data_IF_164607243783
#
_entry.id   IF_164607243783
#
_cell.length_a   1.000
_cell.length_b   1.000
_cell.length_c   1.000
_cell.angle_alpha   90.00
_cell.angle_beta   90.00
_cell.angle_gamma   90.00
#
_symmetry.space_group_name_H-M   'P 1'
#
loop_
_entity.id
_entity.type
_entity.pdbx_description
1 polymer ?
#
# COMPACT_ATOMS: atom_id res chain seq x y z
N UNK A 1 -55.09 -37.04 -46.96
CA UNK A 1 -56.00 -37.21 -46.07
C UNK A 1 -55.85 -36.54 -45.21
N UNK A 2 -57.05 -36.32 -44.50
CA UNK A 2 -57.30 -35.80 -42.96
C UNK A 2 -56.38 -34.46 -42.30
N UNK A 3 -56.99 -33.37 -42.60
CA UNK A 3 -57.61 -32.66 -41.70
C UNK A 3 -58.65 -32.89 -40.55
N UNK A 4 -59.19 -32.60 -40.14
CA UNK A 4 -58.67 -31.23 -39.08
C UNK A 4 -59.13 -31.43 -37.12
N UNK A 5 -59.36 -29.91 -36.77
CA UNK A 5 -60.33 -30.20 -35.36
C UNK A 5 -59.02 -30.23 -33.68
N UNK A 6 -59.62 -29.61 -32.64
CA UNK A 6 -60.61 -28.09 -32.58
C UNK A 6 -60.20 -28.26 -31.10
N UNK A 7 -59.98 -27.00 -30.69
CA UNK A 7 -60.82 -26.16 -29.24
C UNK A 7 -61.10 -26.91 -28.38
N UNK A 8 -60.13 -26.40 -27.07
CA UNK A 8 -61.52 -25.99 -25.92
C UNK A 8 -60.97 -25.61 -24.74
N UNK A 9 -60.89 -24.28 -24.07
CA UNK A 9 -61.32 -23.48 -23.80
C UNK A 9 -62.48 -23.83 -22.47
N UNK A 10 -62.41 -24.05 -20.94
CA UNK A 10 -62.49 -24.05 -19.59
C UNK A 10 -62.16 -22.66 -18.80
N UNK A 11 -63.30 -21.39 -18.86
CA UNK A 11 -63.52 -21.11 -17.89
C UNK A 11 -64.78 -21.83 -17.09
N UNK A 12 -64.00 -22.10 -15.64
CA UNK A 12 -64.53 -22.77 -14.56
C UNK A 12 -64.47 -21.50 -13.01
N UNK A 13 -65.37 -20.79 -12.37
CA UNK A 13 -65.43 -19.99 -11.60
C UNK A 13 -65.99 -21.02 -10.43
N UNK A 14 -65.15 -20.38 -8.96
CA UNK A 14 -66.47 -20.18 -7.79
C UNK A 14 -66.41 -21.38 -6.86
N UNK A 15 -65.97 -20.95 -5.62
CA UNK A 15 -65.61 -22.10 -4.47
C UNK A 15 -64.97 -21.36 -3.58
N UNK A 16 -66.05 -20.75 -3.03
CA UNK A 16 -65.82 -20.10 -1.32
C UNK A 16 -65.69 -21.20 -0.31
N UNK A 17 -64.93 -21.60 0.77
CA UNK A 17 -65.08 -22.63 1.37
C UNK A 17 -63.81 -22.44 2.63
N UNK A 18 -63.81 -20.62 3.43
CA UNK A 18 -63.32 -21.38 4.40
C UNK A 18 -64.06 -21.86 5.58
N UNK A 19 -63.68 -22.57 6.98
CA UNK A 19 -62.04 -22.42 7.81
C UNK A 19 -61.93 -23.52 8.58
N UNK A 20 -60.57 -23.50 8.10
CA UNK A 20 -60.00 -24.68 9.38
C UNK A 20 -58.41 -23.95 9.85
N UNK A 21 -58.17 -23.28 10.85
CA UNK A 21 -57.38 -23.71 11.78
C UNK A 21 -57.30 -25.10 12.02
N UNK A 22 -55.68 -25.35 12.41
CA UNK A 22 -55.42 -25.34 13.65
C UNK A 22 -53.19 -24.86 13.44
N UNK A 23 -52.69 -24.04 14.26
CA UNK A 23 -51.89 -24.42 14.95
C UNK A 23 -50.38 -24.63 14.10
N UNK A 24 -49.34 -23.49 13.91
CA UNK A 24 -48.25 -23.42 13.86
C UNK A 24 -47.78 -22.12 14.61
N UNK A 25 -47.33 -22.64 15.67
CA UNK A 25 -46.63 -22.25 16.80
C UNK A 25 -45.43 -20.94 16.00
N UNK A 26 -45.74 -19.71 16.62
CA UNK A 26 -45.17 -18.54 16.29
C UNK A 26 -43.79 -18.77 17.28
N UNK A 27 -42.66 -19.12 16.77
CA UNK A 27 -41.01 -18.84 17.02
C UNK A 27 -41.00 -17.15 17.07
N UNK A 28 -41.67 -16.63 17.49
CA UNK A 28 -41.08 -14.85 17.51
C UNK A 28 -41.39 -14.66 19.06
N UNK A 29 -40.36 -14.05 19.48
CA UNK A 29 -40.24 -13.16 20.67
C UNK A 29 -39.16 -14.04 21.75
N UNK A 30 -38.15 -13.92 21.04
CA UNK A 30 -36.93 -13.88 22.28
C UNK A 30 -36.24 -11.96 21.83
N UNK A 31 -36.87 -11.14 22.86
CA UNK A 31 -36.55 -9.90 22.95
C UNK A 31 -35.24 -10.32 23.87
N UNK A 32 -34.48 -10.19 23.00
CA UNK A 32 -32.50 -9.80 23.97
C UNK A 32 -33.12 -8.40 24.89
N UNK A 33 -33.34 -8.69 25.98
CA UNK A 33 -33.36 -7.87 27.27
C UNK A 33 -31.61 -7.59 27.53
N UNK A 34 -30.82 -8.53 27.09
CA UNK A 34 -29.23 -8.24 27.13
C UNK A 34 -28.27 -7.40 26.18
N UNK A 35 -29.51 -7.15 25.51
CA UNK A 35 -28.88 -5.65 24.47
C UNK A 35 -29.09 -3.82 25.01
N UNK A 36 -29.38 -3.84 26.42
CA UNK A 36 -29.41 -2.45 27.07
C UNK A 36 -27.92 -2.12 28.34
N UNK A 37 -26.86 -2.89 27.88
CA UNK A 37 -25.77 -2.87 28.58
C UNK A 37 -24.84 -1.78 27.69
N UNK A 38 -25.54 -1.09 26.80
CA UNK A 38 -23.80 -0.33 26.62
C UNK A 38 -23.44 0.15 26.86
N UNK A 39 -22.49 -0.24 27.54
CA UNK A 39 -21.43 0.85 28.36
C UNK A 39 -21.70 2.37 27.87
N UNK A 40 -22.20 3.18 29.06
CA UNK A 40 -21.83 4.83 28.59
C UNK A 40 -20.42 5.31 28.75
N UNK A 41 -19.25 4.61 27.89
CA UNK A 41 -18.16 5.02 27.97
C UNK A 41 -17.84 6.43 26.85
N UNK A 42 -18.27 7.39 27.49
CA UNK A 42 -18.66 8.56 27.06
C UNK A 42 -17.50 9.19 27.03
N UNK A 43 -16.48 9.46 28.00
CA UNK A 43 -15.11 9.92 28.57
C UNK A 43 -13.74 9.36 28.36
N UNK A 44 -13.79 7.83 29.16
CA UNK A 44 -12.70 7.25 29.23
C UNK A 44 -12.20 6.25 28.29
N UNK A 45 -13.22 6.32 27.19
CA UNK A 45 -12.75 5.74 25.52
C UNK A 45 -11.66 6.42 24.73
N UNK A 46 -11.88 8.03 24.92
CA UNK A 46 -10.70 8.87 24.17
C UNK A 46 -9.18 8.20 24.77
N UNK A 47 -8.95 8.98 26.38
CA UNK A 47 -7.86 8.48 26.45
C UNK A 47 -6.85 7.20 26.33
N UNK A 48 -8.13 5.93 26.42
CA UNK A 48 -7.67 4.58 26.54
C UNK A 48 -7.23 4.68 25.03
N UNK A 49 -8.37 5.01 23.87
CA UNK A 49 -7.38 5.09 23.03
C UNK A 49 -6.29 5.72 22.20
N UNK A 50 -6.49 7.24 22.66
CA UNK A 50 -5.13 7.92 22.38
C UNK A 50 -3.58 7.39 22.61
N UNK A 51 -3.67 6.52 24.30
CA UNK A 51 -2.62 6.03 24.69
C UNK A 51 -2.42 4.47 23.74
N UNK A 52 -3.48 4.02 23.22
CA UNK A 52 -3.24 2.72 22.64
C UNK A 52 -2.37 2.79 20.93
N UNK A 53 -2.45 4.29 20.95
CA UNK A 53 -1.61 4.96 19.20
C UNK A 53 -0.26 5.08 20.30
N UNK A 54 -0.54 6.27 20.67
CA UNK A 54 1.22 6.95 21.55
C UNK A 54 2.23 6.25 22.06
N UNK A 55 1.66 4.73 22.76
CA UNK A 55 2.25 3.93 23.31
C UNK A 55 3.33 3.30 22.47
N UNK A 56 2.42 2.43 21.62
CA UNK A 56 3.27 1.55 20.31
C UNK A 56 4.02 2.82 19.58
N UNK A 57 3.57 4.16 19.05
CA UNK A 57 4.46 4.66 18.05
C UNK A 57 5.96 5.35 18.93
N UNK A 58 5.35 5.55 19.96
CA UNK A 58 6.96 6.13 20.91
C UNK A 58 7.90 4.79 20.95
N UNK A 59 7.52 3.37 21.87
CA UNK A 59 8.03 2.61 21.77
C UNK A 59 8.96 2.16 19.96
N UNK A 60 8.03 2.22 19.10
CA UNK A 60 8.34 2.16 17.24
C UNK A 60 9.74 3.04 17.40
N UNK A 61 9.16 4.19 17.78
CA UNK A 61 10.21 5.29 17.87
C UNK A 61 11.22 5.48 18.20
N UNK A 62 11.29 4.92 19.54
CA UNK A 62 12.69 4.66 20.41
C UNK A 62 13.27 3.43 19.53
N UNK A 63 12.65 2.33 19.49
CA UNK A 63 13.42 1.39 18.22
C UNK A 63 14.32 1.57 17.12
N UNK A 64 13.49 2.57 16.36
CA UNK A 64 14.08 2.76 15.21
C UNK A 64 15.74 4.08 15.44
N UNK A 65 15.65 4.81 16.50
CA UNK A 65 17.03 5.36 17.06
C UNK A 65 17.42 4.50 17.84
N UNK A 66 17.30 3.50 18.54
CA UNK A 66 18.29 2.68 19.08
C UNK A 66 19.13 2.30 18.24
N UNK A 67 20.77 2.14 18.43
CA UNK A 67 21.79 1.23 17.91
C UNK A 67 21.55 -0.17 18.56
N UNK A 68 21.00 -0.38 19.73
CA UNK A 68 21.27 -1.73 20.13
C UNK A 68 20.40 -3.16 19.74
N UNK A 69 21.01 -3.76 19.47
CA UNK A 69 19.93 -5.20 18.36
C UNK A 69 18.92 -5.47 19.75
N UNK A 70 19.47 -5.95 20.54
CA UNK A 70 18.59 -6.23 21.99
C UNK A 70 17.60 -5.68 22.39
N UNK A 71 17.98 -4.16 22.50
CA UNK A 71 16.49 -3.40 22.65
C UNK A 71 15.76 -2.97 21.71
N UNK A 72 16.57 -2.89 20.28
CA UNK A 72 15.23 -2.70 19.21
C UNK A 72 14.27 -4.01 19.48
N UNK A 73 15.40 -5.43 19.64
CA UNK A 73 14.12 -6.52 19.51
C UNK A 73 13.27 -6.75 20.17
N UNK A 74 13.48 -6.34 22.08
CA UNK A 74 12.81 -6.13 22.93
C UNK A 74 11.26 -5.40 22.70
N UNK A 75 11.78 -4.17 22.18
CA UNK A 75 10.79 -3.31 22.20
C UNK A 75 9.51 -3.38 20.63
N UNK A 76 10.24 -4.32 19.95
CA UNK A 76 9.48 -4.82 18.69
C UNK A 76 9.01 -5.59 18.98
N UNK A 77 9.20 -6.54 20.03
CA UNK A 77 8.04 -7.22 20.79
C UNK A 77 7.20 -6.87 21.88
N UNK A 78 7.72 -5.83 22.60
CA UNK A 78 6.83 -5.08 23.12
C UNK A 78 5.68 -4.43 22.20
N UNK A 79 5.53 -3.95 21.21
CA UNK A 79 4.80 -3.20 20.26
C UNK A 79 4.09 -4.29 19.74
N UNK A 80 4.51 -5.57 19.37
CA UNK A 80 4.07 -6.95 18.96
C UNK A 80 2.73 -7.21 20.22
N UNK A 81 3.44 -7.23 21.46
CA UNK A 81 2.47 -8.10 22.35
C UNK A 81 1.09 -6.59 22.48
N UNK A 82 2.03 -5.55 22.75
CA UNK A 82 0.55 -4.20 22.92
C UNK A 82 -0.08 -4.28 21.77
N UNK A 83 -0.22 -4.98 20.80
CA UNK A 83 -1.10 -4.65 19.42
C UNK A 83 -1.77 -6.17 19.09
N UNK A 84 -1.02 -7.05 19.71
CA UNK A 84 -1.95 -8.74 19.87
C UNK A 84 -3.13 -8.46 20.57
N UNK A 85 -4.15 -8.24 19.96
CA UNK A 85 -5.67 -8.68 20.66
C UNK A 85 -6.15 -10.32 20.74
N UNK A 86 -6.84 -9.97 21.50
CA UNK A 86 -7.55 -11.49 21.76
C UNK A 86 -7.75 -12.26 20.10
N UNK A 87 -7.62 -11.91 19.46
CA UNK A 87 -7.99 -12.84 17.85
C UNK A 87 -7.07 -12.35 16.93
N UNK A 88 -6.12 -11.67 17.00
CA UNK A 88 -5.24 -11.34 15.76
C UNK A 88 -3.58 -11.32 16.44
N UNK A 89 -2.88 -12.78 16.22
CA UNK A 89 -1.49 -13.15 16.09
C UNK A 89 -0.97 -12.35 15.31
N UNK A 90 -1.21 -12.21 14.35
CA UNK A 90 -0.57 -11.49 13.39
C UNK A 90 0.83 -10.61 13.73
N UNK A 91 0.46 -9.29 14.39
CA UNK A 91 1.49 -8.45 14.85
C UNK A 91 2.88 -9.25 15.80
N UNK A 92 2.15 -10.37 16.60
CA UNK A 92 3.31 -10.87 17.35
C UNK A 92 4.09 -11.76 16.75
N UNK A 93 3.60 -12.45 15.36
CA UNK A 93 4.25 -13.83 14.49
C UNK A 93 5.70 -12.25 13.74
N UNK A 94 4.65 -11.09 13.22
CA UNK A 94 5.27 -10.28 12.44
C UNK A 94 6.82 -9.87 13.52
N UNK A 95 6.54 -9.73 15.03
CA UNK A 95 7.34 -8.68 15.59
C UNK A 95 8.47 -9.83 16.08
N UNK A 96 8.29 -11.16 16.28
CA UNK A 96 9.27 -12.53 16.85
C UNK A 96 10.44 -12.68 15.25
N UNK A 97 9.14 -12.73 14.24
CA UNK A 97 10.51 -13.41 12.96
C UNK A 97 11.25 -11.98 12.84
N UNK A 98 11.12 -10.15 13.28
CA UNK A 98 12.02 -9.37 12.81
C UNK A 98 12.58 -9.27 14.34
N UNK A 99 12.61 -9.89 15.63
CA UNK A 99 13.70 -10.46 16.66
C UNK A 99 14.40 -11.31 16.64
N UNK A 100 13.79 -12.26 15.92
CA UNK A 100 14.59 -13.39 16.00
C UNK A 100 15.45 -12.96 14.94
N UNK A 101 15.61 -12.29 13.43
CA UNK A 101 16.36 -12.14 12.90
C UNK A 101 17.69 -10.60 13.45
N UNK A 102 17.42 -10.04 14.12
CA UNK A 102 17.84 -8.96 14.88
C UNK A 102 18.68 -9.68 16.00
N UNK A 103 18.65 -10.80 16.93
CA UNK A 103 19.22 -10.97 17.77
C UNK A 103 20.04 -12.54 17.36
N UNK A 104 19.84 -13.41 15.58
CA UNK A 104 20.64 -14.15 15.48
C UNK A 104 22.08 -12.68 14.82
N UNK A 105 21.39 -11.58 14.16
CA UNK A 105 22.54 -10.85 14.04
C UNK A 105 23.64 -10.59 14.87
N UNK A 106 23.03 -10.38 16.35
CA UNK A 106 23.58 -9.70 17.41
C UNK A 106 24.65 -10.82 17.90
N UNK A 107 23.98 -12.37 17.81
CA UNK A 107 24.65 -13.58 18.18
C UNK A 107 25.79 -13.85 17.82
N UNK A 108 25.81 -13.59 15.85
CA UNK A 108 26.50 -14.08 15.47
C UNK A 108 27.86 -13.01 14.58
N UNK A 109 27.58 -11.79 15.17
CA UNK A 109 28.67 -10.88 15.39
C UNK A 109 29.27 -10.79 16.39
N UNK A 110 28.79 -11.20 17.37
CA UNK A 110 29.62 -11.23 18.65
C UNK A 110 28.96 -9.87 19.72
N UNK A 111 28.59 -9.07 18.80
CA UNK A 111 28.08 -7.58 19.43
C UNK A 111 27.12 -7.17 18.96
N UNK A 112 26.50 -6.55 20.09
CA UNK A 112 25.06 -6.13 20.18
C UNK A 112 25.01 -4.88 19.87
N UNK A 113 25.99 -4.30 19.66
CA UNK A 113 25.74 -2.77 19.06
C UNK A 113 26.08 -2.77 17.55
N UNK A 114 24.75 -1.80 17.06
CA UNK A 114 24.77 -1.53 15.39
C UNK A 114 25.59 -1.56 15.28
N UNK A 115 26.30 -0.10 15.49
CA UNK A 115 27.20 0.59 15.05
C UNK A 115 28.64 0.01 15.47
N UNK A 116 29.21 -0.90 15.90
CA UNK A 116 30.45 -1.58 16.36
C UNK A 116 30.60 -1.99 14.36
N UNK A 117 32.24 -1.85 14.36
CA UNK A 117 33.08 -2.40 13.19
C UNK A 117 32.24 -4.13 12.81
N UNK A 118 32.53 -4.77 13.43
CA UNK A 118 32.16 -6.02 13.05
C UNK A 118 30.51 -6.57 13.33
N UNK A 119 29.46 -5.39 13.66
CA UNK A 119 27.77 -5.79 13.56
C UNK A 119 27.80 -6.71 11.68
N UNK A 120 28.34 -5.93 11.09
CA UNK A 120 27.76 -6.85 9.80
C UNK A 120 28.82 -8.10 9.71
N UNK A 121 29.42 -8.52 10.37
CA UNK A 121 30.15 -10.04 10.16
C UNK A 121 28.57 -10.77 10.74
N UNK A 122 28.00 -10.28 11.39
CA UNK A 122 26.60 -10.97 11.66
C UNK A 122 25.89 -11.52 10.76
N UNK A 123 25.67 -10.31 9.72
CA UNK A 123 24.83 -10.47 8.89
C UNK A 123 24.51 -11.69 7.68
N UNK A 124 23.85 -12.50 8.00
CA UNK A 124 23.52 -13.85 7.03
C UNK A 124 22.05 -14.01 6.44
N UNK A 125 22.40 -15.29 5.88
CA UNK A 125 21.30 -15.52 4.59
C UNK A 125 19.67 -15.86 5.83
N UNK A 126 19.85 -16.30 7.01
CA UNK A 126 18.71 -16.49 7.79
C UNK A 126 18.35 -15.29 8.70
N UNK A 127 19.55 -14.78 8.66
CA UNK A 127 18.98 -13.34 9.43
C UNK A 127 18.49 -12.40 8.49
N UNK A 128 19.05 -12.54 7.47
CA UNK A 128 18.35 -11.46 6.14
C UNK A 128 17.14 -11.98 6.01
N UNK A 129 16.59 -13.38 5.97
CA UNK A 129 15.49 -13.98 5.49
C UNK A 129 14.88 -13.62 6.37
N UNK A 130 14.75 -13.86 7.65
CA UNK A 130 13.51 -13.80 8.91
C UNK A 130 13.01 -12.00 8.60
N UNK A 131 14.22 -11.29 8.50
CA UNK A 131 13.91 -9.46 8.65
C UNK A 131 12.79 -9.18 7.51
N UNK A 132 13.01 -9.90 6.24
CA UNK A 132 12.76 -10.17 4.49
C UNK A 132 11.07 -10.27 4.80
N UNK A 133 11.09 -11.41 6.08
CA UNK A 133 9.63 -12.29 6.01
C UNK A 133 8.84 -11.24 6.68
N UNK A 134 9.54 -10.94 8.02
CA UNK A 134 9.14 -10.14 8.71
C UNK A 134 8.34 -8.80 8.04
N UNK A 135 9.05 -8.30 6.88
CA UNK A 135 8.66 -7.45 6.56
C UNK A 135 7.48 -7.91 5.42
N UNK A 136 7.69 -8.79 4.51
CA UNK A 136 6.13 -9.34 4.00
C UNK A 136 5.25 -9.64 4.88
N UNK A 137 5.19 -10.37 5.81
CA UNK A 137 3.70 -10.54 6.76
C UNK A 137 3.55 -9.03 7.16
N UNK A 138 4.39 -7.77 7.78
CA UNK A 138 3.55 -6.49 7.91
C UNK A 138 3.19 -6.23 7.00
N UNK A 139 3.17 -6.74 5.93
CA UNK A 139 2.56 -6.04 4.31
C UNK A 139 1.49 -6.54 4.16
N UNK A 140 0.84 -8.01 5.13
CA UNK A 140 -0.11 -8.31 4.66
C UNK A 140 0.02 -9.36 3.75
N UNK A 141 1.45 -9.98 3.31
CA UNK A 141 1.81 -11.13 2.29
C UNK A 141 0.55 -12.37 2.19
N UNK A 142 0.38 -12.81 3.45
CA UNK A 142 -0.32 -13.92 3.85
C UNK A 142 -1.94 -13.43 2.83
N UNK A 143 -2.36 -12.44 3.86
CA UNK A 143 -3.52 -11.64 2.59
C UNK A 143 -3.81 -11.47 1.12
N UNK A 144 -2.67 -11.00 0.81
CA UNK A 144 -2.04 -11.18 -0.83
C UNK A 144 -2.20 -11.98 -1.43
N UNK A 145 -1.40 -13.57 -0.79
CA UNK A 145 -1.45 -14.51 -1.71
C UNK A 145 -2.79 -15.17 -1.55
N UNK A 146 -3.79 -15.07 -0.48
CA UNK A 146 -4.91 -15.23 -0.64
C UNK A 146 -6.21 -14.85 -1.48
N UNK A 147 -5.54 -13.60 -2.04
CA UNK A 147 -6.85 -12.82 -2.52
C UNK A 147 -7.52 -11.84 -1.44
N UNK A 148 -6.90 -11.77 0.03
CA UNK A 148 -7.89 -10.96 0.46
C UNK A 148 -7.23 -9.79 0.99
N UNK A 149 -7.65 -8.42 1.05
CA UNK A 149 -7.39 -7.20 1.10
C UNK A 149 -6.03 -7.16 2.36
N UNK A 150 -4.96 -6.57 1.96
CA UNK A 150 -4.12 -6.83 2.90
C UNK A 150 -4.37 -5.62 4.26
N UNK A 151 -4.58 -6.49 5.97
CA UNK A 151 -4.64 -5.85 6.70
C UNK A 151 -3.11 -5.66 7.39
N UNK A 152 -2.66 -4.44 6.57
CA UNK A 152 -1.42 -4.21 7.47
C UNK A 152 -1.34 -2.57 8.23
N UNK A 153 -0.23 -3.42 9.12
CA UNK A 153 -0.11 -2.04 10.21
C UNK A 153 0.55 -1.21 9.97
N UNK A 154 0.50 -0.35 9.63
CA UNK A 154 1.15 1.65 8.95
C UNK A 154 2.72 1.68 9.64
N UNK A 155 2.18 1.51 10.72
CA UNK A 155 4.04 1.58 11.49
C UNK A 155 4.58 0.49 11.69
N UNK A 156 3.77 -0.77 11.51
CA UNK A 156 4.67 -1.86 11.95
C UNK A 156 5.69 -1.93 10.17
N UNK A 157 4.80 -2.12 9.19
CA UNK A 157 5.29 -1.87 7.92
C UNK A 157 6.50 -0.85 7.76
N UNK A 158 6.20 0.27 8.31
CA UNK A 158 7.60 1.33 7.86
C UNK A 158 8.16 0.80 8.56
N UNK A 159 8.54 0.20 10.26
CA UNK A 159 9.57 -0.06 11.06
C UNK A 159 10.40 -0.83 10.13
N UNK A 160 10.01 -2.31 10.05
CA UNK A 160 9.99 -3.75 8.89
C UNK A 160 11.09 -2.43 7.72
N UNK A 161 10.20 -2.02 6.68
CA UNK A 161 10.71 -1.53 5.90
C UNK A 161 12.30 -0.61 6.00
N UNK A 162 12.37 0.24 7.21
CA UNK A 162 13.35 0.86 7.43
C UNK A 162 14.42 -0.45 8.52
N UNK A 163 13.95 -1.14 8.87
CA UNK A 163 15.19 -2.23 9.36
C UNK A 163 15.52 -2.62 8.06
N UNK A 164 14.87 -3.37 7.62
CA UNK A 164 15.53 -4.00 6.24
C UNK A 164 16.37 -2.72 5.44
N UNK A 165 16.19 -1.41 5.49
CA UNK A 165 16.91 -0.74 4.80
C UNK A 165 18.16 -0.61 5.46
N UNK A 166 18.38 -0.02 6.91
CA UNK A 166 19.26 0.04 7.92
C UNK A 166 20.47 -1.11 7.45
N UNK A 167 20.05 -2.54 6.84
CA UNK A 167 21.22 -3.11 6.78
C UNK A 167 22.18 -3.00 5.95
N UNK A 168 21.84 -1.71 5.03
CA UNK A 168 22.78 -1.75 3.95
C UNK A 168 23.64 -0.86 5.11
N UNK A 169 23.76 -0.12 5.81
CA UNK A 169 25.01 0.26 6.33
C UNK A 169 25.73 -0.72 7.17
N UNK A 170 25.33 -2.09 7.68
CA UNK A 170 26.20 -3.45 8.14
C UNK A 170 27.22 -3.87 6.91
N UNK A 171 27.21 -3.25 5.96
CA UNK A 171 27.78 -3.80 4.66
C UNK A 171 27.11 -4.12 3.14
N UNK A 172 27.41 -4.40 2.21
CA UNK A 172 27.04 -4.36 0.81
C UNK A 172 26.34 -5.90 0.85
N UNK A 173 24.69 -5.76 0.32
CA UNK A 173 23.90 -7.00 0.71
C UNK A 173 24.97 -8.07 -0.76
N UNK A 174 24.83 -9.14 -0.65
CA UNK A 174 25.17 -10.30 -1.34
C UNK A 174 23.97 -10.41 -2.44
N UNK A 175 24.39 -10.89 -3.95
CA UNK A 175 23.26 -11.24 -5.00
C UNK A 175 22.23 -11.76 -4.92
N UNK A 176 22.28 -12.89 -3.72
CA UNK A 176 21.13 -13.86 -3.26
C UNK A 176 19.96 -12.75 -2.41
N UNK A 177 20.32 -12.04 -1.91
CA UNK A 177 19.75 -11.16 -0.96
C UNK A 177 18.90 -10.19 -1.55
N UNK A 178 19.41 -9.40 -2.52
CA UNK A 178 19.29 -8.22 -3.77
C UNK A 178 18.50 -8.85 -4.55
N UNK A 179 18.53 -10.11 -5.13
CA UNK A 179 17.59 -10.76 -6.02
C UNK A 179 16.20 -11.35 -5.64
N UNK A 180 16.32 -12.00 -4.04
CA UNK A 180 15.42 -12.18 -3.37
C UNK A 180 14.18 -11.31 -3.15
N UNK A 181 15.22 -10.14 -2.49
CA UNK A 181 14.50 -8.70 -2.23
C UNK A 181 13.57 -7.81 -3.45
N UNK A 182 14.55 -8.42 -4.75
CA UNK A 182 13.92 -7.79 -5.66
C UNK A 182 12.93 -8.37 -6.14
N UNK A 183 12.84 -9.93 -6.39
CA UNK A 183 11.84 -10.60 -6.96
C UNK A 183 10.40 -10.60 -5.87
N UNK A 184 10.56 -10.68 -4.96
CA UNK A 184 9.70 -10.74 -3.79
C UNK A 184 8.51 -9.56 -3.81
N UNK A 185 9.42 -8.34 -4.18
CA UNK A 185 8.93 -7.09 -4.10
C UNK A 185 8.17 -6.20 -5.19
N UNK A 186 8.51 -7.10 -6.47
CA UNK A 186 7.89 -6.82 -7.63
C UNK A 186 6.89 -7.86 -7.89
N UNK A 187 6.82 -8.97 -7.62
CA UNK A 187 5.77 -9.66 -7.28
C UNK A 187 4.44 -9.30 -6.66
N UNK A 188 4.95 -9.01 -5.31
CA UNK A 188 4.02 -8.54 -4.39
C UNK A 188 3.34 -7.05 -5.19
N UNK A 189 3.95 -6.52 -5.34
CA UNK A 189 3.64 -5.04 -6.58
C UNK A 189 2.76 -5.09 -7.25
N UNK A 190 2.98 -6.29 -8.21
CA UNK A 190 2.14 -6.67 -9.32
C UNK A 190 0.89 -7.78 -8.89
N UNK A 191 1.33 -8.43 -7.94
CA UNK A 191 -0.37 -9.85 -7.06
C UNK A 191 -1.03 -8.45 -6.65
N UNK A 192 -0.38 -7.18 -5.82
CA UNK A 192 -1.38 -6.37 -5.22
C UNK A 192 -2.18 -5.20 -6.24
N UNK A 193 -1.25 -4.80 -7.46
CA UNK A 193 -1.86 -4.35 -8.49
C UNK A 193 -2.96 -4.96 -8.89
N UNK A 194 -2.64 -6.00 -9.38
CA UNK A 194 -3.90 -7.19 -10.32
C UNK A 194 -5.07 -7.29 -9.06
N UNK A 195 -4.71 -7.51 -8.13
CA UNK A 195 -5.62 -7.82 -7.33
C UNK A 195 -6.52 -6.90 -6.76
N UNK A 196 -6.11 -5.75 -6.84
CA UNK A 196 -6.54 -3.99 -6.50
C UNK A 196 -7.10 -3.54 -8.14
N UNK A 197 -7.13 -3.79 -8.97
CA UNK A 197 -7.86 -3.39 -10.08
C UNK A 197 -9.52 -4.94 -10.37
N UNK A 198 -9.01 -5.61 -9.70
CA UNK A 198 -10.43 -6.49 -9.69
C UNK A 198 -11.59 -5.69 -8.25
N UNK A 199 -11.05 -5.69 -7.08
CA UNK A 199 -11.30 -5.43 -6.14
C UNK A 199 -12.78 -4.13 -5.79
N UNK A 200 -12.91 -4.34 -5.09
CA UNK A 200 -14.26 -3.43 -4.47
C UNK A 200 -13.75 -1.74 -3.80
N UNK A 201 -14.47 -0.64 -4.05
CA UNK A 201 -13.44 0.16 -3.60
C UNK A 201 -13.52 0.64 -2.48
N UNK A 202 -14.00 0.23 -1.36
CA UNK A 202 -14.14 -0.05 -0.24
C UNK A 202 -12.18 -0.91 0.62
N UNK A 203 -11.99 -1.14 -0.61
CA UNK A 203 -10.37 -1.94 -0.29
C UNK A 203 -9.57 -1.08 -0.98
N UNK A 204 -9.71 -0.60 -1.79
CA UNK A 204 -8.55 0.49 -2.87
C UNK A 204 -7.53 0.64 -1.66
N UNK A 205 -7.31 1.28 -0.89
CA UNK A 205 -6.43 1.87 0.16
C UNK A 205 -5.66 0.65 0.65
N UNK A 206 -5.97 -0.16 0.80
CA UNK A 206 -5.70 -1.21 1.15
C UNK A 206 -4.59 -1.64 0.35
N UNK A 207 -4.82 -2.40 -0.90
CA UNK A 207 -4.25 -2.66 -1.98
C UNK A 207 -3.27 -1.62 -2.67
N UNK A 208 -3.48 -0.50 -2.61
CA UNK A 208 -2.48 0.44 -3.11
C UNK A 208 -1.00 0.50 -2.51
N UNK A 209 -1.58 0.49 -0.60
CA UNK A 209 -0.46 0.38 0.05
C UNK A 209 0.48 -0.74 0.22
N UNK A 210 0.12 -2.02 -0.06
CA UNK A 210 1.02 -3.39 -0.70
C UNK A 210 1.66 -2.60 -2.19
N UNK A 211 0.91 -2.61 -2.73
CA UNK A 211 1.42 -2.17 -4.40
C UNK A 211 2.93 -0.88 -3.82
N UNK A 212 2.59 -0.07 -2.95
CA UNK A 212 3.99 0.95 -3.16
C UNK A 212 4.61 0.25 -1.86
N UNK A 213 4.32 -0.72 -1.10
CA UNK A 213 5.53 -1.28 -0.43
C UNK A 213 5.98 -2.76 -0.95
N UNK A 214 5.31 -3.19 -1.68
CA UNK A 214 6.05 -3.93 -2.61
C UNK A 214 7.31 -3.18 -3.90
N UNK A 215 7.02 -2.17 -4.74
CA UNK A 215 7.82 -0.93 -4.99
C UNK A 215 9.38 -0.68 -4.34
N UNK A 216 8.63 -0.36 -2.88
CA UNK A 216 9.80 -0.12 -1.69
C UNK A 216 11.08 -1.16 -1.83
N UNK A 217 10.34 -2.26 -1.72
CA UNK A 217 11.24 -3.86 -1.68
C UNK A 217 11.68 -3.84 -2.82
N UNK A 218 11.26 -3.94 -4.22
CA UNK A 218 12.37 -4.32 -5.32
C UNK A 218 13.50 -2.67 -5.38
N UNK A 219 12.87 -1.59 -5.05
CA UNK A 219 14.14 -0.58 -4.71
C UNK A 219 15.22 -1.06 -3.45
N UNK A 220 14.94 -1.27 -3.07
CA UNK A 220 15.84 -2.38 -1.77
C UNK A 220 16.42 -3.43 -2.42
N UNK A 221 15.91 -4.45 -3.60
CA UNK A 221 16.42 -5.24 -4.10
C UNK A 221 17.27 -4.97 -5.13
N UNK A 222 17.14 -3.90 -5.98
CA UNK A 222 17.83 -3.54 -7.06
C UNK A 222 19.43 -3.01 -7.03
N UNK A 223 19.83 -2.45 -4.73
CA UNK A 223 20.46 -2.18 -4.25
C UNK A 223 21.83 -1.18 -5.07
N UNK A 224 20.68 -0.26 -6.28
CA UNK A 224 21.85 1.06 -6.54
C UNK A 224 21.15 2.18 -5.97
N UNK A 225 21.73 3.06 -6.06
CA UNK A 225 21.42 4.67 -5.78
C UNK A 225 19.86 5.02 -6.21
N UNK A 226 19.69 4.53 -7.93
CA UNK A 226 18.62 4.93 -7.96
C UNK A 226 17.57 3.86 -7.33
N UNK A 227 17.83 2.26 -6.74
CA UNK A 227 16.99 2.11 -6.14
C UNK A 227 16.08 1.94 -4.92
N UNK A 228 17.70 2.84 -4.08
CA UNK A 228 17.31 3.53 -2.81
C UNK A 228 16.77 4.69 -2.78
N UNK A 229 17.20 5.51 -3.60
CA UNK A 229 16.11 6.79 -3.54
C UNK A 229 14.42 6.33 -4.34
N UNK A 230 14.22 5.09 -4.99
CA UNK A 230 12.91 4.91 -4.90
C UNK A 230 12.73 4.49 -3.43
N UNK A 231 13.25 3.51 -2.88
CA UNK A 231 12.79 3.16 -1.41
C UNK A 231 12.40 4.33 -0.76
N UNK A 232 13.69 5.10 -0.46
CA UNK A 232 13.49 6.52 0.74
C UNK A 232 12.18 7.05 -0.07
N UNK A 233 11.59 7.06 -1.34
CA UNK A 233 10.63 8.05 -1.89
C UNK A 233 9.23 7.85 -1.86
N UNK A 234 9.47 6.55 -1.83
CA UNK A 234 8.15 5.30 -1.49
C UNK A 234 7.77 5.09 0.12
N UNK A 235 8.85 5.04 0.93
CA UNK A 235 8.79 5.41 2.11
C UNK A 235 8.18 7.08 2.66
N UNK A 236 8.49 7.91 1.78
CA UNK A 236 7.75 9.39 2.04
C UNK A 236 6.20 9.40 1.43
N UNK A 237 5.76 8.43 0.64
CA UNK A 237 4.97 8.69 0.20
C UNK A 237 3.54 7.45 0.39
N UNK A 238 4.10 6.47 1.12
CA UNK A 238 3.52 5.40 2.18
C UNK A 238 2.45 6.28 2.94
N UNK A 239 2.42 7.27 3.91
CA UNK A 239 1.64 7.96 4.95
C UNK A 239 0.74 8.87 4.12
N UNK A 240 1.30 9.19 3.23
CA UNK A 240 0.37 10.49 2.30
C UNK A 240 -0.48 9.48 1.57
N UNK A 241 -0.07 8.14 1.05
CA UNK A 241 -1.14 7.41 0.08
C UNK A 241 -2.31 7.09 1.29
N UNK A 242 -1.88 6.23 2.37
CA UNK A 242 -2.60 5.96 3.58
C UNK A 242 -3.51 7.05 3.99
N UNK A 243 -2.97 7.70 4.35
CA UNK A 243 -3.75 9.30 4.89
C UNK A 243 -5.25 9.68 3.97
N UNK A 244 -4.73 9.36 2.62
CA UNK A 244 -5.41 10.13 1.33
C UNK A 244 -6.23 9.12 0.96
N UNK A 245 -6.28 7.73 1.63
CA UNK A 245 -7.72 6.85 1.48
C UNK A 245 -8.44 6.38 2.55
N UNK A 246 -7.94 6.79 3.44
CA UNK A 246 -8.78 6.96 4.97
C UNK A 246 -9.72 8.00 5.18
N UNK A 247 -9.42 9.05 4.70
CA UNK A 247 -10.35 10.32 4.84
C UNK A 247 -11.59 10.03 4.37
N UNK A 248 -12.74 10.97 5.07
CA UNK A 248 -14.14 11.05 5.08
C UNK A 248 -14.04 11.22 2.80
N UNK A 249 -15.10 11.05 3.08
CA UNK A 249 -15.74 11.17 1.36
C UNK A 249 -15.20 12.70 0.69
N UNK A 250 -14.02 12.46 -0.10
CA UNK A 250 -13.23 13.49 -0.51
C UNK A 250 -13.80 14.10 -2.02
N UNK A 251 -13.67 15.32 -2.74
CA UNK A 251 -13.99 15.80 -4.08
C UNK A 251 -13.22 14.87 -5.24
N UNK A 252 -13.26 14.59 -5.80
CA UNK A 252 -13.36 13.47 -7.18
C UNK A 252 -12.14 14.11 -7.52
N UNK A 253 -11.58 14.77 -7.81
CA UNK A 253 -10.25 15.39 -8.41
C UNK A 253 -9.12 15.06 -7.34
N UNK A 254 -9.41 14.79 -5.94
CA UNK A 254 -8.19 14.33 -5.15
C UNK A 254 -7.97 12.84 -5.21
N UNK A 255 -8.41 11.84 -5.51
CA UNK A 255 -8.47 10.47 -5.92
C UNK A 255 -7.55 10.30 -7.49
N UNK A 256 -7.71 11.58 -8.27
CA UNK A 256 -6.59 11.19 -9.08
C UNK A 256 -5.15 11.97 -8.88
N UNK A 257 -4.97 12.50 -7.63
CA UNK A 257 -3.40 12.89 -7.42
C UNK A 257 -2.95 11.79 -6.78
N UNK A 258 -3.33 10.61 -6.27
CA UNK A 258 -3.08 9.48 -5.81
C UNK A 258 -3.72 8.20 -6.90
N UNK A 259 -3.40 8.83 -7.92
CA UNK A 259 -3.28 8.21 -9.46
C UNK A 259 -2.09 7.75 -9.54
N UNK A 260 -1.76 6.47 -10.18
CA UNK A 260 -0.25 6.42 -10.85
C UNK A 260 -0.33 6.77 -12.53
N UNK A 261 -1.91 7.15 -12.90
CA UNK A 261 -1.93 7.06 -14.11
C UNK A 261 -1.58 9.09 -14.69
N UNK A 262 -1.98 9.56 -13.91
CA UNK A 262 -1.75 11.18 -13.60
C UNK A 262 -0.72 11.85 -14.17
N UNK A 263 -0.10 12.39 -14.66
CA UNK A 263 1.75 13.07 -14.71
C UNK A 263 1.40 14.04 -13.49
N UNK A 264 3.20 13.57 -12.91
CA UNK A 264 3.19 14.72 -11.88
C UNK A 264 2.91 14.00 -10.67
N UNK A 265 2.05 13.24 -10.56
CA UNK A 265 1.69 12.27 -9.51
C UNK A 265 2.64 11.92 -8.53
N UNK A 266 2.48 11.90 -7.41
CA UNK A 266 3.88 11.17 -6.68
C UNK A 266 3.83 9.76 -6.64
N UNK A 267 2.48 9.25 -6.86
CA UNK A 267 2.43 7.42 -7.59
C UNK A 267 3.20 7.36 -8.68
N UNK A 268 2.61 8.38 -9.62
CA UNK A 268 3.56 8.15 -11.17
C UNK A 268 4.90 8.42 -10.76
N UNK A 269 5.49 9.23 -10.35
CA UNK A 269 6.80 9.34 -10.02
C UNK A 269 7.71 8.01 -9.53
N UNK A 270 7.29 7.53 -8.72
CA UNK A 270 7.41 6.43 -8.30
C UNK A 270 7.65 5.59 -9.23
N UNK A 271 6.26 5.18 -9.52
CA UNK A 271 6.61 4.49 -10.45
C UNK A 271 7.32 4.19 -11.79
N UNK A 272 7.56 6.14 -12.29
CA UNK A 272 8.61 6.49 -13.10
C UNK A 272 10.05 6.17 -12.88
N UNK A 273 10.43 6.79 -11.29
CA UNK A 273 11.79 5.75 -10.40
C UNK A 273 11.51 4.36 -10.51
N UNK A 274 11.17 3.70 -10.51
CA UNK A 274 10.95 2.57 -10.13
C UNK A 274 11.58 1.33 -11.54
N UNK A 275 10.73 2.10 -12.90
CA UNK A 275 11.30 1.91 -13.87
C UNK A 275 12.75 2.26 -14.54
N UNK A 276 12.89 3.13 -14.04
CA UNK A 276 14.23 3.73 -14.73
C UNK A 276 15.30 3.15 -13.77
N UNK A 277 15.08 3.12 -12.78
CA UNK A 277 16.31 2.30 -11.26
C UNK A 277 16.14 1.15 -12.10
N UNK A 278 15.24 0.13 -12.57
CA UNK A 278 15.31 -0.85 -13.28
C UNK A 278 16.11 -1.09 -15.10
N UNK A 279 15.59 -0.26 -16.03
CA UNK A 279 16.56 -0.32 -17.03
C UNK A 279 17.72 0.56 -16.90
N UNK A 280 17.92 1.46 -15.91
CA UNK A 280 19.77 1.59 -15.35
C UNK A 280 20.16 0.92 -14.68
N UNK A 281 19.32 -0.83 -14.45
CA UNK A 281 19.96 -1.73 -13.87
C UNK A 281 20.09 -2.78 -14.75
N UNK A 282 19.45 -2.18 -16.55
CA UNK A 282 19.45 -3.53 -17.19
C UNK A 282 18.43 -4.62 -16.97
N UNK A 283 17.80 -4.45 -16.84
CA UNK A 283 16.54 -5.29 -16.03
C UNK A 283 15.25 -5.00 -16.85
N UNK A 284 15.03 -5.10 -18.37
CA UNK A 284 14.02 -4.62 -18.96
C UNK A 284 12.39 -5.20 -18.70
N UNK A 285 12.81 -6.74 -18.21
CA UNK A 285 11.61 -7.35 -18.03
C UNK A 285 11.51 -7.30 -17.31
N UNK A 286 12.11 -6.57 -15.43
CA UNK A 286 11.30 -5.44 -14.46
C UNK A 286 10.99 -4.53 -14.59
N UNK A 287 11.26 -3.37 -15.49
CA UNK A 287 10.96 -2.39 -16.31
C UNK A 287 9.56 -2.37 -16.51
N UNK A 288 9.02 -3.32 -17.41
CA UNK A 288 7.61 -3.58 -18.04
C UNK A 288 6.73 -3.99 -16.96
N UNK A 289 7.16 -5.30 -16.14
CA UNK A 289 6.61 -5.24 -14.92
C UNK A 289 6.10 -4.65 -14.23
N UNK A 290 7.11 -3.43 -13.57
CA UNK A 290 6.62 -2.58 -12.93
C UNK A 290 5.69 -1.42 -13.57
N UNK A 291 6.22 -1.22 -14.38
CA UNK A 291 4.92 -0.41 -15.30
C UNK A 291 3.53 -0.69 -16.03
N UNK A 292 4.00 -2.01 -15.82
CA UNK A 292 2.15 -2.61 -15.79
C UNK A 292 1.44 -3.04 -14.37
N UNK A 293 2.31 -3.07 -12.95
CA UNK A 293 1.84 -2.91 -12.23
C UNK A 293 1.26 -1.74 -12.00
N UNK A 294 2.03 -0.62 -11.78
CA UNK A 294 1.59 0.77 -11.98
C UNK A 294 0.24 1.35 -12.63
N UNK A 295 -0.13 0.56 -13.97
CA UNK A 295 -1.21 0.81 -14.45
C UNK A 295 -2.46 -0.10 -14.11
N UNK A 296 -2.30 -0.70 -13.53
CA UNK A 296 -3.13 -1.93 -13.30
C UNK A 296 -3.51 -1.08 -11.76
N UNK A 297 -2.71 -0.94 -10.94
CA UNK A 297 -2.98 0.04 -9.67
C UNK A 297 -3.64 1.68 -9.72
N UNK A 298 -3.71 2.64 -11.42
CA UNK A 298 -4.33 3.16 -11.37
C UNK A 298 -5.55 2.79 -11.44
N UNK A 299 -5.92 1.53 -11.61
CA UNK A 299 -7.54 1.50 -12.13
C UNK A 299 -8.31 1.51 -11.08
N UNK A 300 -8.54 0.98 -9.81
CA UNK A 300 -9.03 1.06 -8.49
C UNK A 300 -9.51 2.11 -8.04
N UNK A 301 -8.21 3.61 -8.51
CA UNK A 301 -8.04 4.39 -7.88
C UNK A 301 -8.99 5.36 -9.10
N UNK A 302 -8.93 5.17 -10.00
CA UNK A 302 -9.58 5.98 -10.84
C UNK A 302 -11.06 5.75 -11.06
N UNK A 303 -12.11 4.30 -10.80
CA UNK A 303 -12.71 4.04 -10.56
C UNK A 303 -13.54 4.42 -9.30
N UNK A 304 -12.71 4.57 -7.73
CA UNK A 304 -13.27 5.78 -6.66
C UNK A 304 -13.10 6.99 -7.38
N UNK A 305 -12.35 7.43 -8.24
CA UNK A 305 -12.83 8.83 -8.99
C UNK A 305 -13.96 9.22 -9.37
N UNK A 306 -14.60 8.20 -10.11
CA UNK A 306 -15.52 7.91 -11.22
C UNK A 306 -16.87 8.21 -10.55
N UNK A 307 -17.08 6.85 -9.50
CA UNK A 307 -18.00 6.87 -8.84
C UNK A 307 -18.86 7.41 -7.85
N UNK A 308 -17.84 8.42 -7.49
CA UNK A 308 -18.42 9.81 -6.62
C UNK A 308 -19.42 10.73 -7.59
N UNK A 309 -18.75 10.80 -8.57
CA UNK A 309 -19.75 11.70 -9.64
C UNK A 309 -21.13 11.42 -10.04
N UNK A 310 -21.31 10.21 -9.77
CA UNK A 310 -23.05 9.41 -10.01
C UNK A 310 -23.53 9.70 -8.72
N UNK A 311 -23.05 9.55 -7.82
CA UNK A 311 -23.95 9.61 -6.25
C UNK A 311 -24.13 10.87 -5.89
N UNK A 312 -23.21 12.03 -6.64
CA UNK A 312 -23.50 13.32 -6.18
C UNK A 312 -24.65 13.81 -7.12
N UNK A 313 -24.59 13.60 -8.43
CA UNK A 313 -25.92 14.30 -8.92
C UNK A 313 -26.90 13.49 -8.74
N UNK A 314 -27.12 12.53 -8.42
CA UNK A 314 -28.36 12.04 -7.46
C UNK A 314 -28.68 12.42 -6.05
N UNK A 315 -27.67 12.40 -5.08
CA UNK A 315 -28.11 13.18 -4.02
C UNK A 315 -28.56 14.94 -4.07
N UNK A 316 -28.17 15.69 -5.10
CA UNK A 316 -28.22 16.78 -5.17
C UNK A 316 -30.29 17.16 -5.57
N UNK A 317 -30.62 16.00 -5.99
CA UNK A 317 -31.78 15.68 -6.18
C UNK A 317 -33.05 15.37 -5.16
N UNK A 318 -32.32 14.82 -4.17
CA UNK A 318 -32.90 14.55 -2.65
C UNK A 318 -32.19 15.42 -1.53
N UNK A 319 -31.34 16.02 -1.46
CA UNK A 319 -30.72 17.26 -0.38
C UNK A 319 -31.27 18.48 -0.31
N UNK A 320 -33.05 18.79 -0.66
CA UNK A 320 -33.31 20.18 -0.78
C UNK A 320 -33.86 20.52 0.36
N UNK A 321 -34.15 18.77 1.45
CA UNK A 321 -34.98 19.26 2.95
C UNK A 321 -34.05 18.88 3.89
N UNK A 322 -33.19 18.18 4.22
CA UNK A 322 -32.06 17.73 5.40
C UNK A 322 -30.81 18.49 5.47
N UNK A 323 -30.54 19.59 6.32
CA UNK A 323 -29.30 19.60 6.82
C UNK A 323 -28.77 18.55 6.78
N UNK A 324 -27.33 18.12 6.72
CA UNK A 324 -26.79 17.00 7.27
C UNK A 324 -25.17 17.93 7.72
N UNK A 325 -25.03 17.36 9.42
CA UNK A 325 -23.99 17.85 9.52
C UNK A 325 -22.65 18.17 8.74
N UNK A 326 -22.29 19.68 9.01
CA UNK A 326 -21.03 20.02 8.34
C UNK A 326 -19.65 18.89 8.79
N UNK A 327 -18.82 18.49 8.03
CA UNK A 327 -17.50 17.69 8.07
C UNK A 327 -16.62 18.82 8.76
N UNK A 328 -15.64 18.21 9.24
CA UNK A 328 -14.01 18.67 9.57
C UNK A 328 -13.48 19.11 8.70
N UNK A 329 -13.39 20.72 7.87
CA UNK A 329 -13.12 21.47 7.09
C UNK A 329 -11.51 21.58 7.28
N UNK A 330 -10.97 21.22 8.51
CA UNK A 330 -9.54 21.50 8.92
C UNK A 330 -8.79 20.44 8.64
N UNK A 331 -9.17 19.26 8.36
CA UNK A 331 -8.07 17.94 7.85
C UNK A 331 -7.70 17.74 6.43
N UNK A 332 -9.20 18.29 5.75
CA UNK A 332 -9.32 18.07 4.38
C UNK A 332 -8.16 18.94 3.61
N UNK A 333 -7.42 20.09 3.97
CA UNK A 333 -6.15 20.63 3.18
C UNK A 333 -5.58 19.95 2.98
N UNK A 334 -4.76 19.50 4.37
CA UNK A 334 -3.48 18.99 4.58
C UNK A 334 -3.31 18.22 3.46
N UNK A 335 -3.90 17.00 2.84
CA UNK A 335 -3.47 15.53 2.68
C UNK A 335 -3.73 16.68 0.75
N UNK A 336 -4.15 17.44 0.04
CA UNK A 336 -3.82 18.08 -0.96
C UNK A 336 -2.38 18.55 -0.68
N UNK A 337 -1.98 19.27 -0.34
CA UNK A 337 -1.02 20.15 0.11
C UNK A 337 0.39 19.11 0.23
N UNK A 338 -0.05 18.06 1.00
CA UNK A 338 1.15 17.08 1.16
C UNK A 338 1.45 16.50 -0.46
N UNK A 339 0.51 15.58 -0.71
CA UNK A 339 -0.14 14.58 -2.06
C UNK A 339 0.92 15.84 -3.62
N UNK A 340 0.14 17.04 -3.83
CA UNK A 340 0.97 17.92 -4.59
C UNK A 340 2.38 18.68 -4.54
N UNK A 341 2.20 19.02 -3.21
CA UNK A 341 3.66 19.43 -2.32
C UNK A 341 4.67 18.71 -2.74
N UNK A 342 4.17 16.96 -2.25
CA UNK A 342 5.34 16.04 -2.47
C UNK A 342 5.55 15.53 -4.14
N UNK A 343 5.00 15.72 -5.05
CA UNK A 343 5.53 16.02 -6.03
C UNK A 343 6.52 17.11 -6.90
N UNK A 344 5.54 18.13 -6.51
CA UNK A 344 6.34 19.16 -6.83
C UNK A 344 7.77 19.47 -6.03
N UNK A 345 7.81 19.14 -4.66
CA UNK A 345 8.88 18.71 -4.07
C UNK A 345 9.96 18.04 -4.23
N UNK A 346 9.17 17.21 -5.44
CA UNK A 346 10.39 15.90 -6.06
C UNK A 346 11.92 16.37 -6.25
N UNK A 347 11.81 17.53 -7.30
CA UNK A 347 12.85 18.00 -7.75
C UNK A 347 14.21 18.27 -6.55
N UNK A 348 13.57 18.99 -5.72
CA UNK A 348 14.21 19.21 -4.25
C UNK A 348 14.74 18.59 -3.42
N UNK A 349 13.78 17.44 -3.17
CA UNK A 349 14.01 16.48 -2.20
C UNK A 349 15.09 15.53 -2.59
N UNK A 350 15.23 15.41 -4.09
CA UNK A 350 16.51 13.96 -4.77
C UNK A 350 17.56 15.07 -4.03
N UNK A 351 18.06 15.96 -4.57
CA UNK A 351 19.30 16.42 -3.92
C UNK A 351 19.55 16.64 -2.33
N UNK A 352 18.63 17.54 -1.78
CA UNK A 352 18.19 17.99 -0.50
C UNK A 352 18.48 16.75 0.42
N UNK A 353 17.73 15.59 0.02
CA UNK A 353 17.20 14.44 1.14
C UNK A 353 17.92 12.79 0.61
N UNK A 354 17.09 12.93 -0.58
CA UNK A 354 17.49 11.02 -0.75
C UNK A 354 18.31 10.66 -1.55
N UNK A 355 19.40 12.02 -2.06
CA UNK A 355 20.83 11.64 -2.79
C UNK A 355 21.93 11.29 -1.50
N UNK A 356 21.77 12.23 -0.28
CA UNK A 356 22.66 11.96 0.83
C UNK A 356 22.14 10.64 1.34
N UNK A 357 21.12 10.37 1.49
CA UNK A 357 20.30 9.16 2.09
C UNK A 357 21.54 7.80 1.58
N UNK A 358 20.84 8.17 0.23
CA UNK A 358 22.03 6.99 -0.69
C UNK A 358 23.08 6.79 -0.54
N UNK A 359 23.52 7.92 0.10
CA UNK A 359 25.13 7.70 -0.02
C UNK A 359 25.18 7.27 0.78
N UNK A 360 24.77 7.83 2.25
CA UNK A 360 24.75 6.99 3.48
C UNK A 360 24.57 5.86 3.42
N UNK A 361 23.89 5.05 2.61
CA UNK A 361 23.49 3.36 2.67
C UNK A 361 24.40 3.26 1.64
N UNK A 362 25.01 3.60 0.98
CA UNK A 362 26.62 2.73 0.22
C UNK A 362 25.79 2.19 -1.04
N UNK A 363 24.43 2.98 -1.49
CA UNK A 363 23.95 2.32 -2.72
C UNK A 363 24.72 2.79 -4.27
N UNK A 364 26.14 3.20 -3.86
CA UNK A 364 26.79 3.36 -5.15
C UNK A 364 28.34 2.35 -5.21
N UNK A 365 27.95 1.05 -4.38
CA UNK A 365 28.44 0.02 -4.42
C UNK A 365 28.32 -0.65 -5.42
N UNK A 366 27.08 -1.41 -5.48
CA UNK A 366 26.77 -1.99 -6.60
C UNK A 366 26.48 -1.59 -7.92
N UNK A 367 26.90 -2.28 -8.99
CA UNK A 367 27.09 -1.83 -10.47
C UNK A 367 25.80 -1.16 -11.00
N UNK A 368 24.94 -0.88 -10.04
CA UNK A 368 23.82 -0.60 -11.12
C UNK A 368 23.13 0.29 -10.48
N UNK A 369 23.07 1.02 -12.13
CA UNK A 369 23.10 3.11 -12.31
C UNK A 369 23.11 3.69 -11.20
N UNK A 370 23.18 5.07 -11.44
CA UNK A 370 23.04 6.06 -11.00
C UNK A 370 21.85 7.36 -11.18
N UNK A 371 20.44 8.19 -10.06
CA UNK A 371 19.84 9.25 -10.96
C UNK A 371 20.51 10.30 -11.09
N UNK A 372 20.71 11.39 -11.73
CA UNK A 372 20.77 12.45 -11.77
C UNK A 372 19.68 13.32 -12.28
N UNK A 373 19.93 14.35 -11.57
CA UNK A 373 18.73 15.64 -12.03
C UNK A 373 19.63 16.48 -13.04
N UNK A 374 19.03 16.80 -14.29
CA UNK A 374 19.17 17.28 -15.35
C UNK A 374 18.66 18.82 -15.40
N UNK A 375 18.96 19.88 -15.95
CA UNK A 375 17.97 21.13 -15.80
C UNK A 375 17.38 21.43 -16.69
N UNK A 376 17.53 20.95 -17.72
CA UNK A 376 16.83 20.91 -19.07
C UNK A 376 15.86 19.84 -19.25
N UNK A 377 16.39 18.25 -18.86
CA UNK A 377 16.14 17.12 -19.47
C UNK A 377 15.30 16.30 -18.05
N UNK A 378 15.44 17.23 -17.42
CA UNK A 378 14.18 16.21 -16.15
C UNK A 378 15.13 15.56 -15.05
N UNK A 379 14.64 13.86 -14.82
CA UNK A 379 15.48 13.23 -13.95
C UNK A 379 16.12 12.10 -15.20
N UNK A 380 17.38 11.84 -15.34
CA UNK A 380 18.27 10.86 -15.91
C UNK A 380 18.17 9.85 -15.17
N UNK A 381 18.26 8.58 -15.52
CA UNK A 381 18.39 7.39 -14.98
C UNK A 381 19.60 6.72 -15.99
N UNK A 382 21.41 6.85 -15.10
CA UNK A 382 22.99 6.74 -16.36
C UNK A 382 22.78 4.67 -15.59
N UNK A 383 23.38 4.10 -16.46
CA UNK A 383 23.95 2.50 -16.29
C UNK A 383 25.40 2.89 -15.81
N UNK A 384 25.75 1.96 -15.46
CA UNK A 384 27.01 1.62 -14.68
C UNK A 384 28.22 2.35 -15.78
N UNK A 385 28.01 2.52 -17.22
CA UNK A 385 28.82 2.42 -18.03
C UNK A 385 28.31 4.21 -18.28
N UNK A 386 28.13 4.96 -17.69
CA UNK A 386 27.21 6.42 -17.31
C UNK A 386 26.66 6.79 -19.03
N UNK A 387 25.61 5.67 -19.18
CA UNK A 387 25.42 6.02 -20.62
C UNK A 387 23.71 6.40 -19.90
N UNK A 388 23.30 7.68 -20.40
CA UNK A 388 21.88 7.45 -20.32
C UNK A 388 20.55 6.19 -20.55
N UNK A 389 20.16 5.93 -20.17
CA UNK A 389 19.09 4.61 -20.03
C UNK A 389 17.33 5.60 -20.46
N UNK A 390 17.32 6.24 -19.30
CA UNK A 390 15.57 6.62 -19.10
C UNK A 390 16.33 7.83 -19.10
N UNK A 391 15.47 8.68 -19.68
CA UNK A 391 15.25 10.30 -19.95
C UNK A 391 13.67 10.31 -19.21
N UNK A 392 13.23 11.49 -18.32
CA UNK A 392 11.87 11.96 -18.27
C UNK A 392 11.54 13.26 -18.94
N UNK A 393 11.70 12.90 -20.85
CA UNK A 393 11.58 14.02 -21.27
C UNK A 393 9.99 14.18 -21.60
N UNK A 394 9.69 15.37 -20.67
CA UNK A 394 8.45 15.68 -20.60
C UNK A 394 7.11 15.39 -21.87
N UNK A 395 8.42 15.70 -23.10
CA UNK A 395 6.95 15.24 -24.48
C UNK A 395 6.02 13.82 -24.09
N UNK A 396 7.30 12.89 -24.56
CA UNK A 396 6.83 11.22 -24.70
C UNK A 396 6.19 10.60 -23.48
N UNK A 397 6.67 10.78 -22.65
CA UNK A 397 5.78 10.75 -21.38
C UNK A 397 4.47 10.77 -21.46
N UNK A 398 3.90 12.70 -21.82
CA UNK A 398 2.95 13.15 -21.93
C UNK A 398 1.65 12.41 -22.83
N UNK A 399 2.34 12.22 -23.97
CA UNK A 399 1.88 11.00 -25.06
C UNK A 399 1.54 9.83 -24.73
N UNK A 400 2.53 9.02 -24.24
CA UNK A 400 1.84 7.87 -24.10
C UNK A 400 0.93 7.89 -22.62
N UNK A 401 1.29 9.01 -21.98
CA UNK A 401 0.02 9.40 -20.40
C UNK A 401 -1.23 9.31 -20.85
N UNK A 402 -1.28 10.13 -22.53
CA UNK A 402 -2.90 10.50 -23.56
C UNK A 402 -3.33 9.12 -23.40
N UNK A 403 -2.61 8.50 -23.96
CA UNK A 403 -2.59 7.04 -24.73
C UNK A 403 -3.06 6.15 -23.35
N UNK A 404 -2.50 6.08 -22.25
CA UNK A 404 -2.67 5.23 -21.44
C UNK A 404 -4.33 5.84 -20.42
N UNK A 405 -3.75 7.26 -20.34
CA UNK A 405 -5.40 7.66 -19.97
C UNK A 405 -6.85 7.36 -20.76
N UNK A 406 -6.23 7.36 -22.45
CA UNK A 406 -7.58 6.83 -22.59
C UNK A 406 -7.84 5.30 -23.19
N UNK A 407 -6.83 4.42 -22.67
CA UNK A 407 -7.02 2.86 -22.30
C UNK A 407 -7.90 2.83 -20.92
N UNK A 408 -7.33 3.67 -19.93
CA UNK A 408 -7.75 3.43 -18.79
C UNK A 408 -9.13 3.53 -19.09
N UNK A 409 -9.55 4.85 -19.50
CA UNK A 409 -10.80 5.65 -19.92
C UNK A 409 -11.83 4.47 -20.44
N UNK A 410 -11.50 3.86 -21.74
CA UNK A 410 -11.78 3.27 -22.60
C UNK A 410 -12.13 1.84 -21.23
N UNK A 411 -11.23 1.17 -21.29
CA UNK A 411 -11.97 -0.08 -20.14
C UNK A 411 -12.66 0.13 -19.33
N UNK A 412 -13.11 1.36 -18.06
CA UNK A 412 -13.58 1.97 -17.27
C UNK A 412 -15.65 1.76 -18.30
N UNK A 413 -15.20 2.33 -19.19
CA UNK A 413 -16.42 2.57 -20.66
C UNK A 413 -16.99 0.81 -21.04
N UNK A 414 -16.07 0.11 -21.49
CA UNK A 414 -16.77 -1.28 -21.43
C UNK A 414 -17.11 -1.67 -20.32
N UNK A 415 -16.46 -2.12 -19.39
CA UNK A 415 -17.34 -2.45 -18.17
C UNK A 415 -18.52 -2.49 -17.88
N UNK A 416 -18.56 -1.01 -17.96
CA UNK A 416 -19.85 -0.35 -17.62
C UNK A 416 -21.10 -0.82 -18.48
N UNK A 417 -20.99 -1.57 -19.59
CA UNK A 417 -21.70 -2.39 -20.77
C UNK A 417 -22.06 -3.45 -20.72
N UNK A 418 -21.17 -4.20 -19.92
CA UNK A 418 -21.23 -5.70 -19.57
C UNK A 418 -21.80 -6.60 -18.03
#
# INVERSE_FOLDING_TARGET
MSSPLSHNVGEGAGGEGHPRHPNHLSATTRVNVLSALKPASGRGGKASQAFAFLLPTGLLSLALVTSHFVLLSGLLVGVGLLRSTRQQLGPLVVSLSAASGLILLGLQSGTWDYAAPLAGAGLNSLSFGLLLLALLLANGGVALVRGHPPQSDALFSLACCYLLLRLYSLGPWNLGWLLASLLLGAAVALAAAWQGAGAPSSATGAWQTAYLNGFILTGAGLGSEAGIVLAGYGLLLLPVVRLGFSAAPTPHWRYWLLCAALPLSAPFIMAWLAVAAALAGGLTLLAVSLWAAALLAALPVARLAHGQHQGQAQDEDSAAGRSAGQPHRGLHHYNILTGVGLSLATPFMLPGLLTPLAAQLQGGLTPFGSLELWPWAGLIAFNAARQPVATLPSIALIALMLILAALCWLGLRLRDRT
#
